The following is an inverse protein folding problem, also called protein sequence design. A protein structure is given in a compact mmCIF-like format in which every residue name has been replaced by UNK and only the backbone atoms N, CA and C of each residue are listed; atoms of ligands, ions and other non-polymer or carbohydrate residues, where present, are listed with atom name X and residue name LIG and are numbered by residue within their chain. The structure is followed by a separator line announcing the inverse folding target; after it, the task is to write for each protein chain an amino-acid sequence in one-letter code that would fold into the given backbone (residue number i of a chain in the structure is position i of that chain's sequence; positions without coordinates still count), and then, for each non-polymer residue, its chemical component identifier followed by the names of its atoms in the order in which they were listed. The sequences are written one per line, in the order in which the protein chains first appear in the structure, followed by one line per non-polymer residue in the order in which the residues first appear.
data_IF_547749950479
#
_entry.id   IF_547749950479
#
_cell.length_a   1.000
_cell.length_b   1.000
_cell.length_c   1.000
_cell.angle_alpha   90.00
_cell.angle_beta   90.00
_cell.angle_gamma   90.00
#
_symmetry.space_group_name_H-M   'P 1'
#
loop_
_entity.id
_entity.type
_entity.pdbx_description
1 polymer ?
#
# COMPACT_ATOMS: atom_id res chain seq x y z
N UNK A 1 -26.38 -1.53 15.32
CA UNK A 1 -25.70 -2.01 16.05
C UNK A 1 -23.76 -2.35 15.78
N UNK A 2 -22.91 -1.21 15.78
CA UNK A 2 -21.47 -1.65 15.51
C UNK A 2 -20.92 -3.09 15.34
N UNK A 3 -20.80 -4.13 14.42
CA UNK A 3 -19.45 -4.78 14.95
C UNK A 3 -18.21 -3.77 14.91
N UNK A 4 -17.69 -4.31 16.09
CA UNK A 4 -16.41 -3.49 16.36
C UNK A 4 -15.48 -4.55 16.14
N UNK A 5 -15.06 -4.75 15.15
CA UNK A 5 -13.77 -5.49 14.90
C UNK A 5 -12.59 -4.40 15.81
N UNK A 6 -12.12 -5.09 16.57
CA UNK A 6 -11.20 -3.45 17.72
C UNK A 6 -9.79 -4.24 17.11
N UNK A 7 -9.05 -4.89 16.66
CA UNK A 7 -7.66 -5.04 16.46
C UNK A 7 -7.64 -6.41 15.72
N UNK A 8 -6.59 -5.59 14.63
CA UNK A 8 -6.14 -7.07 13.21
C UNK A 8 -4.37 -6.67 13.44
N UNK A 9 -4.00 -7.73 14.16
CA UNK A 9 -2.32 -8.26 14.19
C UNK A 9 -1.99 -8.82 12.80
N UNK A 10 -1.20 -7.75 12.12
CA UNK A 10 -0.82 -8.70 10.89
C UNK A 10 1.02 -9.30 11.67
N UNK A 11 0.80 -10.32 12.11
CA UNK A 11 2.23 -11.33 12.57
C UNK A 11 2.42 -12.27 11.29
N UNK A 12 3.45 -12.09 10.83
CA UNK A 12 3.84 -13.47 10.34
C UNK A 12 3.42 -13.92 8.94
N UNK A 13 2.56 -13.12 8.33
CA UNK A 13 1.69 -13.51 7.29
C UNK A 13 -0.11 -14.46 7.85
N UNK A 14 -0.05 -13.91 9.05
CA UNK A 14 -1.49 -14.28 9.73
C UNK A 14 -1.93 -12.74 9.82
N UNK A 15 -3.36 -12.98 10.45
CA UNK A 15 -4.38 -11.96 10.55
C UNK A 15 -4.98 -12.42 12.07
N UNK A 16 -5.18 -11.85 13.44
CA UNK A 16 -6.00 -12.07 14.19
C UNK A 16 -7.11 -10.95 14.14
N UNK A 17 -8.56 -11.22 14.45
CA UNK A 17 -9.47 -10.55 13.78
C UNK A 17 -10.37 -10.30 15.42
N UNK A 18 -10.46 -9.47 16.32
CA UNK A 18 -10.99 -9.78 17.61
C UNK A 18 -12.30 -8.73 17.77
N UNK A 19 -13.30 -9.71 18.51
CA UNK A 19 -14.78 -9.16 18.32
C UNK A 19 -15.11 -8.89 19.69
N UNK A 20 -15.40 -7.10 19.71
CA UNK A 20 -15.84 -7.01 21.00
C UNK A 20 -17.47 -5.92 21.18
N UNK A 21 -18.11 -7.03 20.83
CA UNK A 21 -19.80 -6.94 20.75
C UNK A 21 -20.22 -8.31 20.62
N UNK A 22 -21.89 -7.74 20.55
CA UNK A 22 -22.75 -8.78 20.01
C UNK A 22 -22.89 -8.35 18.28
N UNK A 23 -22.57 -9.79 17.52
CA UNK A 23 -22.66 -9.84 16.04
C UNK A 23 -24.48 -9.84 15.84
N UNK A 24 -24.49 -9.14 14.59
CA UNK A 24 -26.11 -8.99 14.14
C UNK A 24 -25.67 -9.69 12.36
N UNK A 25 -27.06 -10.28 11.77
CA UNK A 25 -26.90 -10.43 10.75
C UNK A 25 -26.13 -9.99 9.89
N UNK A 26 -26.15 -8.43 9.92
CA UNK A 26 -25.07 -7.37 8.85
C UNK A 26 -23.52 -7.58 9.17
N UNK A 27 -23.86 -7.97 10.68
CA UNK A 27 -22.41 -8.22 10.85
C UNK A 27 -21.95 -9.08 10.85
N UNK A 28 -22.19 -10.01 11.16
CA UNK A 28 -22.06 -11.52 10.27
C UNK A 28 -21.33 -11.33 8.81
N UNK A 29 -22.28 -11.01 7.59
CA UNK A 29 -22.05 -10.73 6.16
C UNK A 29 -20.60 -10.31 6.18
N UNK A 30 -20.71 -8.69 7.09
CA UNK A 30 -19.15 -8.11 6.71
C UNK A 30 -18.09 -8.77 7.09
N UNK A 31 -18.36 -9.15 8.10
CA UNK A 31 -17.03 -10.39 8.80
C UNK A 31 -16.52 -11.17 7.93
N UNK A 32 -17.81 -12.05 7.20
CA UNK A 32 -17.53 -12.73 5.96
C UNK A 32 -16.70 -12.23 5.05
N UNK A 33 -16.87 -11.31 4.49
CA UNK A 33 -16.62 -10.94 3.68
C UNK A 33 -15.24 -9.97 3.52
N UNK A 34 -14.58 -9.75 4.75
CA UNK A 34 -13.41 -8.95 5.12
C UNK A 34 -12.11 -10.36 5.20
N UNK A 35 -12.76 -11.68 5.65
CA UNK A 35 -12.30 -12.33 5.76
C UNK A 35 -11.63 -13.28 4.32
N UNK A 36 -13.20 -13.17 3.30
CA UNK A 36 -12.68 -13.37 2.16
C UNK A 36 -11.33 -12.23 1.21
N UNK A 37 -11.73 -11.03 1.30
CA UNK A 37 -11.04 -10.11 0.82
C UNK A 37 -9.53 -10.34 1.53
N UNK A 38 -9.74 -11.01 2.48
CA UNK A 38 -7.98 -11.31 3.34
C UNK A 38 -7.40 -12.42 2.28
N UNK A 39 -8.05 -13.41 2.54
CA UNK A 39 -7.70 -15.13 1.96
C UNK A 39 -7.57 -14.68 -0.06
N UNK A 40 -8.21 -13.50 -0.60
CA UNK A 40 -7.87 -12.69 -2.07
C UNK A 40 -6.56 -12.27 -1.75
N UNK A 41 -6.30 -11.80 -1.07
CA UNK A 41 -4.73 -11.12 -0.93
C UNK A 41 -4.00 -11.96 -0.31
N UNK A 42 -3.72 -13.17 -0.05
CA UNK A 42 -3.04 -14.55 0.05
C UNK A 42 -3.02 -14.44 1.75
N UNK A 43 -3.87 -13.94 2.08
CA UNK A 43 -3.67 -14.08 3.96
C UNK A 43 -4.69 -15.23 4.13
N UNK A 44 -4.15 -16.69 4.22
CA UNK A 44 -4.96 -17.70 4.95
C UNK A 44 -4.92 -17.88 6.48
N UNK A 45 -4.04 -17.52 7.21
CA UNK A 45 -4.04 -17.46 8.67
C UNK A 45 -5.03 -17.01 9.58
N UNK A 46 -6.24 -16.85 9.84
CA UNK A 46 -7.15 -15.77 9.92
C UNK A 46 -7.70 -16.54 11.36
N UNK A 47 -6.88 -15.79 12.49
CA UNK A 47 -8.23 -16.14 13.82
C UNK A 47 -9.09 -15.11 14.28
N UNK A 48 -10.48 -15.66 14.51
CA UNK A 48 -11.51 -15.16 15.01
C UNK A 48 -11.18 -14.94 16.68
N UNK A 49 -10.85 -14.27 17.16
CA UNK A 49 -11.05 -13.80 19.20
C UNK A 49 -11.92 -13.22 19.17
N UNK A 50 -12.73 -14.08 20.25
CA UNK A 50 -14.19 -13.47 20.87
C UNK A 50 -14.29 -13.57 21.98
N UNK A 51 -15.02 -13.35 22.89
CA UNK A 51 -15.13 -13.09 24.91
C UNK A 51 -16.73 -14.17 24.48
N UNK A 52 -16.22 -15.31 25.70
CA UNK A 52 -16.85 -15.87 26.20
C UNK A 52 -18.31 -15.42 26.44
N UNK A 53 -18.31 -14.30 26.88
CA UNK A 53 -19.40 -13.53 27.71
C UNK A 53 -20.54 -13.31 26.61
N UNK A 54 -20.17 -13.17 25.20
CA UNK A 54 -20.96 -13.20 24.21
C UNK A 54 -22.04 -14.22 24.56
N UNK A 55 -23.47 -13.51 23.44
CA UNK A 55 -24.70 -14.66 23.86
C UNK A 55 -24.33 -15.93 22.80
N UNK A 56 -24.92 -16.77 23.38
CA UNK A 56 -24.79 -17.97 22.50
C UNK A 56 -24.93 -17.90 20.92
N UNK A 57 -25.74 -17.26 20.26
CA UNK A 57 -26.14 -17.09 19.02
C UNK A 57 -25.09 -15.89 18.35
N UNK A 58 -24.38 -15.10 19.27
CA UNK A 58 -23.18 -14.55 18.45
C UNK A 58 -22.39 -15.64 18.55
N UNK A 59 -22.10 -16.27 19.71
CA UNK A 59 -21.03 -17.55 19.36
C UNK A 59 -21.07 -18.48 18.43
N UNK A 60 -22.26 -18.74 17.96
CA UNK A 60 -22.72 -19.95 17.00
C UNK A 60 -22.54 -19.05 15.74
N UNK A 61 -22.56 -18.25 15.50
CA UNK A 61 -22.66 -17.36 14.23
C UNK A 61 -21.01 -17.22 14.04
N UNK A 62 -20.67 -17.10 14.57
CA UNK A 62 -18.76 -16.70 14.37
C UNK A 62 -18.36 -18.08 14.13
N UNK A 63 -18.80 -19.28 14.77
CA UNK A 63 -18.58 -20.67 14.78
C UNK A 63 -18.99 -21.09 12.95
N UNK A 64 -19.96 -20.46 12.96
CA UNK A 64 -20.46 -20.62 11.12
C UNK A 64 -19.66 -20.13 10.31
N UNK A 65 -19.81 -18.96 10.56
CA UNK A 65 -18.10 -17.91 9.78
C UNK A 65 -16.97 -19.02 9.54
N UNK A 66 -16.61 -19.32 10.87
CA UNK A 66 -15.25 -19.86 10.98
C UNK A 66 -15.39 -21.42 10.05
N UNK A 67 -16.06 -21.80 10.07
CA UNK A 67 -15.84 -23.24 9.34
C UNK A 67 -16.29 -22.78 8.11
N UNK A 68 -17.62 -21.77 7.33
CA UNK A 68 -17.39 -21.44 6.09
C UNK A 68 -16.24 -20.77 5.25
N UNK A 69 -15.30 -19.98 6.15
CA UNK A 69 -14.06 -19.23 5.72
C UNK A 69 -12.90 -20.20 6.00
N UNK A 70 -13.07 -21.50 6.84
CA UNK A 70 -11.73 -22.45 7.10
C UNK A 70 -10.69 -21.35 8.07
N UNK A 71 -11.57 -20.20 9.13
CA UNK A 71 -10.74 -19.11 9.90
C UNK A 71 -10.39 -20.17 10.99
N UNK A 72 -9.86 -19.48 11.72
CA UNK A 72 -10.17 -20.50 13.32
C UNK A 72 -10.44 -19.31 14.32
N UNK A 73 -11.56 -20.13 14.77
CA UNK A 73 -12.19 -19.35 15.90
C UNK A 73 -11.36 -19.66 17.34
N UNK A 74 -11.33 -18.48 18.31
CA UNK A 74 -10.75 -18.63 19.83
C UNK A 74 -11.71 -18.08 20.47
N UNK A 75 -12.20 -18.97 21.48
CA UNK A 75 -12.90 -18.35 22.77
C UNK A 75 -11.88 -17.73 23.74
N UNK A 76 -12.33 -16.46 24.24
CA UNK A 76 -10.83 -16.04 25.33
C UNK A 76 -12.23 -16.48 26.63
N UNK A 77 -11.36 -16.76 27.68
CA UNK A 77 -11.76 -17.30 28.94
C UNK A 77 -12.05 -15.87 29.80
N UNK A 78 -12.43 -15.22 30.41
CA UNK A 78 -12.81 -14.09 31.08
C UNK A 78 -11.80 -14.20 32.71
N UNK A 79 -11.09 -15.10 33.08
CA UNK A 79 -9.65 -15.13 34.06
C UNK A 79 -8.51 -15.81 34.05
N UNK A 80 -7.87 -14.67 34.67
CA UNK A 80 -6.52 -14.72 34.60
C UNK A 80 -5.37 -15.44 33.88
N UNK A 81 -4.42 -15.06 33.27
CA UNK A 81 -2.76 -15.47 33.45
C UNK A 81 -2.02 -15.11 32.03
N UNK A 82 -2.68 -15.94 30.64
CA UNK A 82 -2.72 -15.46 29.70
C UNK A 82 -2.77 -14.97 28.72
N UNK A 83 -3.12 -13.44 29.24
CA UNK A 83 -3.01 -12.73 27.82
C UNK A 83 -2.14 -13.11 26.40
N UNK A 84 -2.61 -13.57 25.42
CA UNK A 84 -1.84 -13.52 24.36
C UNK A 84 -0.95 -11.92 24.65
N UNK A 85 0.68 -12.37 24.49
CA UNK A 85 1.33 -11.23 24.57
C UNK A 85 1.09 -10.77 23.05
N UNK A 86 0.20 -9.87 23.13
CA UNK A 86 -0.42 -9.35 21.39
C UNK A 86 0.72 -8.63 21.64
N UNK A 87 2.02 -8.31 20.50
CA UNK A 87 2.34 -7.07 20.12
C UNK A 87 1.69 -5.78 19.95
N UNK A 88 1.55 -4.75 20.68
CA UNK A 88 0.96 -3.30 20.76
C UNK A 88 1.35 -2.81 19.53
N UNK A 89 1.27 -3.26 18.40
CA UNK A 89 1.74 -2.75 17.26
C UNK A 89 0.80 -1.97 16.07
N UNK A 90 -0.27 -2.74 15.73
CA UNK A 90 -1.08 -1.82 15.41
C UNK A 90 -2.43 -2.32 15.51
N UNK A 91 -3.26 -1.56 15.74
CA UNK A 91 -4.88 -0.88 16.47
C UNK A 91 -5.81 -0.90 15.23
N UNK A 92 -6.63 -1.72 14.07
CA UNK A 92 -7.88 -1.15 13.25
C UNK A 92 -9.47 -1.28 14.12
N UNK A 93 -9.43 0.14 13.70
CA UNK A 93 -11.21 -0.03 14.32
C UNK A 93 -12.25 0.13 13.10
N UNK A 94 -13.18 -0.40 12.85
CA UNK A 94 -14.37 0.42 12.05
C UNK A 94 -14.76 0.79 12.80
N UNK A 95 -15.54 1.95 12.23
CA UNK A 95 -16.65 3.37 13.10
C UNK A 95 -17.51 3.06 11.64
N UNK A 96 -19.08 3.34 12.08
CA UNK A 96 -19.82 3.76 11.02
C UNK A 96 -20.06 5.79 11.69
N UNK A 97 -19.99 6.12 10.50
CA UNK A 97 -20.14 7.83 11.19
C UNK A 97 -21.60 8.33 10.45
N UNK A 98 -21.88 8.75 11.29
CA UNK A 98 -23.22 9.29 11.09
C UNK A 98 -23.20 10.62 9.84
N UNK A 99 -24.10 10.08 8.66
CA UNK A 99 -23.91 10.52 7.70
C UNK A 99 -24.49 12.17 8.02
N UNK A 100 -23.88 13.22 7.83
CA UNK A 100 -24.54 14.38 7.33
C UNK A 100 -26.24 14.71 6.50
N UNK A 101 -27.52 15.32 7.12
CA UNK A 101 -28.36 15.38 6.49
C UNK A 101 -28.69 15.01 4.70
N UNK A 102 -27.52 15.21 3.68
CA UNK A 102 -27.42 15.14 2.36
C UNK A 102 -26.59 14.36 1.95
N UNK A 103 -26.35 13.28 2.28
CA UNK A 103 -25.63 12.18 2.19
C UNK A 103 -25.98 10.14 1.97
N UNK A 104 -26.29 10.00 1.57
CA UNK A 104 -27.14 8.12 1.68
C UNK A 104 -26.32 7.32 1.29
N UNK A 105 -24.82 7.55 1.07
CA UNK A 105 -23.29 7.13 1.02
C UNK A 105 -23.38 6.16 2.76
N UNK A 106 -22.98 4.53 2.58
CA UNK A 106 -22.83 4.21 3.77
C UNK A 106 -21.29 4.63 4.23
N UNK A 107 -21.30 5.90 5.04
CA UNK A 107 -19.89 6.32 5.61
C UNK A 107 -19.66 5.72 6.09
N UNK A 108 -18.88 4.91 5.95
CA UNK A 108 -17.44 3.77 6.64
C UNK A 108 -16.62 4.45 6.95
N UNK A 109 -16.26 4.67 7.85
CA UNK A 109 -14.28 5.26 8.36
C UNK A 109 -14.07 4.36 8.67
N UNK A 110 -12.92 4.25 8.13
CA UNK A 110 -11.91 3.02 8.53
C UNK A 110 -10.74 3.72 9.14
N UNK A 111 -10.44 3.66 10.73
CA UNK A 111 -9.56 4.38 11.66
C UNK A 111 -8.46 3.04 11.86
N UNK A 112 -7.51 3.74 11.30
CA UNK A 112 -6.08 2.67 11.53
C UNK A 112 -5.51 3.35 12.79
N UNK A 113 -4.53 2.84 13.00
CA UNK A 113 -3.74 3.17 14.50
C UNK A 113 -2.57 2.46 14.67
N UNK A 114 -1.40 3.04 14.57
CA UNK A 114 -0.16 2.26 14.19
C UNK A 114 0.97 2.87 15.67
N UNK A 115 0.96 2.08 16.40
CA UNK A 115 1.75 2.16 17.92
C UNK A 115 3.17 2.13 17.71
N UNK A 116 3.33 0.87 17.21
CA UNK A 116 4.69 0.30 16.41
C UNK A 116 5.28 1.04 15.00
N UNK A 117 6.09 2.05 15.16
CA UNK A 117 6.36 2.76 13.66
C UNK A 117 7.09 1.74 13.29
N UNK A 118 8.11 0.99 13.63
CA UNK A 118 8.88 -0.05 13.22
C UNK A 118 8.21 -1.11 11.98
N UNK A 119 7.20 -1.27 12.38
CA UNK A 119 6.48 -2.45 11.46
C UNK A 119 4.77 -1.21 10.86
N UNK A 120 5.04 0.03 10.60
CA UNK A 120 3.98 0.64 10.73
C UNK A 120 4.38 0.77 8.12
N UNK A 121 5.55 0.46 8.46
CA UNK A 121 5.56 0.40 6.83
C UNK A 121 4.95 -0.55 6.29
N UNK A 122 5.23 -1.69 7.00
CA UNK A 122 5.17 -2.39 6.25
C UNK A 122 3.46 -3.21 6.31
N UNK A 123 2.96 -2.94 7.57
CA UNK A 123 1.08 -3.15 7.60
C UNK A 123 0.57 -1.90 6.86
N UNK A 124 0.71 -0.94 7.21
CA UNK A 124 -0.38 0.06 5.96
C UNK A 124 -0.25 -0.07 4.48
N UNK A 125 0.73 -0.66 4.19
CA UNK A 125 0.27 -0.77 2.45
C UNK A 125 -0.58 -2.09 2.64
N UNK A 126 -0.48 -3.24 3.37
CA UNK A 126 -1.48 -4.23 3.58
C UNK A 126 -2.95 -3.70 4.03
N UNK A 127 -2.97 -2.88 5.14
CA UNK A 127 -4.27 -2.37 5.66
C UNK A 127 -5.03 -1.63 4.77
N UNK A 128 -4.53 -0.65 4.00
CA UNK A 128 -4.61 0.23 2.71
C UNK A 128 -5.86 -0.49 1.71
N UNK A 129 -4.52 -1.76 1.35
CA UNK A 129 -5.42 -2.79 0.21
C UNK A 129 -6.67 -3.80 0.86
N UNK A 130 -6.99 -3.72 2.11
CA UNK A 130 -7.89 -4.65 2.80
C UNK A 130 -9.25 -3.72 3.09
N UNK A 131 -8.75 -2.65 3.00
CA UNK A 131 -9.81 -1.00 2.76
C UNK A 131 -10.32 -0.72 1.61
N UNK A 132 -9.36 -0.75 0.75
CA UNK A 132 -9.85 -0.48 -0.53
C UNK A 132 -10.57 -1.64 -1.43
N UNK A 133 -10.19 -2.90 -1.16
CA UNK A 133 -10.82 -3.98 -1.57
C UNK A 133 -12.02 -4.10 -0.91
N UNK A 134 -12.22 -3.59 0.70
CA UNK A 134 -13.90 -3.14 1.04
C UNK A 134 -14.55 -2.35 0.52
N UNK A 135 -14.10 -1.07 0.11
CA UNK A 135 -14.53 -0.40 -0.99
C UNK A 135 -14.97 -0.01 -2.24
N UNK A 136 -14.28 -1.27 -2.91
CA UNK A 136 -14.48 -1.44 -4.13
C UNK A 136 -13.90 -1.04 -5.13
N UNK A 137 -12.39 -0.03 -4.47
CA UNK A 137 -11.64 0.39 -5.33
C UNK A 137 -10.83 -0.23 -6.34
N UNK A 138 -11.10 0.12 -7.70
CA UNK A 138 -10.08 -0.20 -8.94
C UNK A 138 -8.30 -0.22 -8.72
N UNK A 139 -8.08 -0.91 -9.27
CA UNK A 139 -6.34 -1.08 -8.66
C UNK A 139 -5.76 0.10 -8.69
N UNK A 140 -5.90 0.98 -9.82
CA UNK A 140 -5.21 2.49 -10.33
C UNK A 140 -5.50 3.28 -8.84
N UNK A 141 -6.86 3.59 -8.23
CA UNK A 141 -7.30 4.15 -7.10
C UNK A 141 -6.57 4.01 -5.87
N UNK A 142 -6.24 2.62 -5.74
CA UNK A 142 -5.87 1.40 -4.77
C UNK A 142 -4.51 2.00 -5.12
N UNK A 143 -3.65 1.85 -5.67
CA UNK A 143 -2.48 1.98 -5.63
C UNK A 143 -1.88 3.91 -5.33
N UNK A 144 -2.74 4.55 -6.29
CA UNK A 144 -2.67 5.80 -5.91
C UNK A 144 -2.74 6.04 -4.32
N UNK A 145 -3.98 5.67 -4.10
CA UNK A 145 -4.26 5.77 -2.35
C UNK A 145 -2.77 5.34 -1.78
N UNK A 146 -2.34 4.29 -1.48
CA UNK A 146 -1.27 3.38 -1.25
C UNK A 146 -0.08 4.21 -1.26
N UNK A 147 0.31 4.76 -2.75
CA UNK A 147 1.62 5.62 -2.88
C UNK A 147 1.14 7.05 -1.97
N UNK A 148 0.18 7.70 -1.78
CA UNK A 148 -0.02 8.95 -1.04
C UNK A 148 0.03 9.16 0.14
N UNK A 149 -0.83 7.80 0.80
CA UNK A 149 -0.55 7.42 2.54
C UNK A 149 0.91 6.83 2.69
N UNK A 150 1.59 6.04 1.87
CA UNK A 150 2.70 5.58 2.41
C UNK A 150 4.09 6.83 2.23
N UNK A 151 3.79 7.96 1.53
CA UNK A 151 4.95 8.84 1.25
C UNK A 151 4.43 9.79 2.50
N UNK A 152 3.73 9.82 3.13
CA UNK A 152 3.27 10.54 4.73
C UNK A 152 3.95 9.69 5.63
N UNK A 153 3.63 8.17 5.64
CA UNK A 153 3.96 7.46 6.53
C UNK A 153 5.57 7.20 6.56
N UNK A 154 6.04 7.35 5.51
CA UNK A 154 8.07 7.07 5.38
C UNK A 154 8.24 8.57 6.27
N UNK A 155 7.74 9.40 5.53
CA UNK A 155 8.36 11.18 6.24
C UNK A 155 8.19 10.90 7.75
N UNK A 156 6.71 10.13 8.92
CA UNK A 156 6.71 10.23 9.57
C UNK A 156 7.72 9.15 10.50
N UNK A 157 7.84 8.10 10.03
CA UNK A 157 8.43 6.82 10.65
C UNK A 157 10.19 7.26 10.79
N UNK A 158 10.74 7.69 8.97
CA UNK A 158 11.86 7.77 9.18
C UNK A 158 12.47 9.19 9.58
N UNK A 159 11.74 10.21 9.60
CA UNK A 159 11.98 11.81 9.50
C UNK A 159 11.11 12.39 10.96
N UNK A 160 10.69 11.98 11.32
CA UNK A 160 9.70 12.09 12.57
C UNK A 160 10.51 11.98 13.57
N UNK A 161 10.19 13.56 14.51
CA UNK A 161 10.84 13.63 16.02
C UNK A 161 9.51 13.38 16.82
N UNK A 162 9.71 12.86 17.98
CA UNK A 162 8.50 12.58 19.03
C UNK A 162 8.61 13.16 20.76
N UNK A 163 7.59 14.43 20.54
CA UNK A 163 7.96 14.53 22.27
C UNK A 163 7.30 13.73 23.11
N UNK A 164 6.82 12.65 22.57
CA UNK A 164 6.03 11.56 23.24
C UNK A 164 7.00 9.87 23.53
N UNK A 165 6.55 9.34 24.30
CA UNK A 165 7.08 7.31 24.42
C UNK A 165 6.14 6.74 23.31
N UNK A 166 5.07 7.43 23.21
CA UNK A 166 4.08 6.46 22.03
C UNK A 166 3.64 6.81 20.96
N UNK A 167 4.60 7.11 20.04
CA UNK A 167 4.31 8.00 18.60
C UNK A 167 3.48 7.00 18.03
N UNK A 168 2.30 7.46 16.96
CA UNK A 168 1.36 6.96 16.57
C UNK A 168 0.91 7.80 15.35
N UNK A 169 0.53 6.68 14.45
CA UNK A 169 -0.07 6.97 13.23
C UNK A 169 -1.52 6.87 12.86
N UNK A 170 -2.12 7.86 12.61
CA UNK A 170 -3.94 7.67 12.69
C UNK A 170 -4.44 7.83 11.52
N UNK A 171 -5.09 6.94 10.21
CA UNK A 171 -5.53 7.04 9.69
C UNK A 171 -6.95 6.93 9.16
N UNK A 172 -7.74 7.77 8.85
CA UNK A 172 -9.24 7.85 8.44
C UNK A 172 -9.65 7.83 7.26
N UNK A 173 -10.09 6.40 6.37
CA UNK A 173 -10.29 6.27 5.13
C UNK A 173 -12.16 6.40 5.15
N UNK A 174 -12.19 7.36 3.87
CA UNK A 174 -13.91 7.39 3.50
C UNK A 174 -13.83 7.34 2.00
N UNK A 175 -15.24 6.79 1.49
CA UNK A 175 -15.81 7.10 -0.17
C UNK A 175 -16.96 7.33 -0.41
N UNK A 176 -17.01 7.81 -0.79
CA UNK A 176 -18.24 8.33 -2.21
C UNK A 176 -18.47 7.91 -3.66
N UNK A 177 -19.14 8.00 -4.42
CA UNK A 177 -19.08 7.64 -5.49
C UNK A 177 -17.89 8.46 -6.56
N UNK A 178 -17.41 9.50 -5.80
CA UNK A 178 -16.61 10.18 -7.17
C UNK A 178 -14.99 10.56 -6.14
N UNK A 179 -14.92 9.77 -4.66
CA UNK A 179 -13.64 10.15 -4.12
C UNK A 179 -13.82 9.23 -2.88
N UNK A 180 -12.14 9.05 -3.07
CA UNK A 180 -11.69 8.51 -1.57
C UNK A 180 -10.83 9.61 -1.11
N UNK A 181 -11.54 10.09 0.51
CA UNK A 181 -10.83 10.99 1.26
C UNK A 181 -10.84 10.05 2.22
N UNK A 182 -8.83 10.85 2.24
CA UNK A 182 -7.84 10.27 3.36
C UNK A 182 -7.94 11.41 4.63
N UNK A 183 -7.63 10.92 5.51
CA UNK A 183 -7.18 12.20 6.82
C UNK A 183 -6.23 11.04 7.49
N UNK A 184 -5.03 11.67 7.43
CA UNK A 184 -3.85 11.07 8.14
C UNK A 184 -3.41 11.68 9.23
N UNK A 185 -3.33 10.99 10.14
CA UNK A 185 -3.14 12.39 11.34
C UNK A 185 -1.45 10.94 12.41
N UNK A 186 -1.02 12.18 12.73
CA UNK A 186 0.87 12.16 13.55
C UNK A 186 0.88 12.57 14.23
N UNK A 187 1.51 11.84 15.49
CA UNK A 187 2.00 12.81 16.63
C UNK A 187 3.24 13.10 16.75
N UNK A 188 4.11 13.32 15.49
CA UNK A 188 5.18 13.75 15.58
C UNK A 188 5.26 15.45 15.82
N UNK A 189 6.31 16.04 15.71
CA UNK A 189 7.00 17.14 15.54
C UNK A 189 6.33 17.72 14.38
N UNK A 190 6.56 19.26 13.95
CA UNK A 190 5.67 19.61 12.77
C UNK A 190 7.20 19.50 11.94
N UNK A 191 6.76 18.69 10.98
CA UNK A 191 7.93 18.44 9.77
C UNK A 191 7.18 19.46 8.56
N UNK A 192 6.00 19.33 8.43
CA UNK A 192 5.46 19.56 6.94
C UNK A 192 5.14 21.83 7.48
N UNK A 193 5.93 22.34 6.25
CA UNK A 193 5.97 23.86 5.88
C UNK A 193 5.12 23.89 4.88
N UNK A 194 4.21 25.20 4.73
CA UNK A 194 3.44 25.36 3.39
C UNK A 194 4.51 25.91 2.57
N UNK A 195 5.52 25.62 2.46
CA UNK A 195 6.76 26.12 1.68
C UNK A 195 7.59 24.50 0.72
N UNK A 196 7.04 23.63 1.48
CA UNK A 196 7.66 22.38 0.61
C UNK A 196 7.32 21.58 -1.00
N UNK A 197 5.69 21.96 -1.08
CA UNK A 197 5.13 21.62 -1.84
C UNK A 197 5.28 22.16 -3.36
N UNK A 198 5.86 22.66 -3.71
CA UNK A 198 6.54 22.88 -5.32
C UNK A 198 8.02 22.21 -6.12
N UNK A 199 8.15 21.35 -6.41
CA UNK A 199 9.40 20.75 -6.90
C UNK A 199 9.06 19.90 -7.97
N UNK A 200 9.85 20.37 -8.98
CA UNK A 200 9.99 20.08 -10.51
C UNK A 200 10.23 18.66 -10.94
N UNK A 201 9.67 17.71 -11.34
CA UNK A 201 10.21 16.19 -11.23
C UNK A 201 11.66 16.62 -12.33
N UNK A 202 11.25 17.08 -13.56
CA UNK A 202 12.39 16.72 -14.36
C UNK A 202 13.36 17.93 -13.71
N UNK A 203 13.50 18.86 -12.75
CA UNK A 203 14.68 19.62 -12.21
C UNK A 203 15.51 18.43 -11.39
N UNK A 204 15.02 17.99 -10.53
CA UNK A 204 15.35 16.19 -9.76
C UNK A 204 15.85 15.31 -11.01
N UNK A 205 14.98 14.76 -11.69
CA UNK A 205 15.71 14.23 -12.93
C UNK A 205 16.80 14.37 -13.10
N UNK A 206 17.22 15.81 -13.84
CA UNK A 206 18.61 16.08 -14.05
C UNK A 206 19.45 16.32 -12.76
N UNK A 207 19.00 17.02 -11.70
CA UNK A 207 20.40 17.62 -10.85
C UNK A 207 20.47 15.72 -10.06
N UNK A 208 19.76 14.45 -10.31
CA UNK A 208 20.20 13.42 -9.95
C UNK A 208 19.82 12.96 -8.52
N UNK A 209 18.59 13.77 -8.24
CA UNK A 209 18.09 13.93 -6.76
C UNK A 209 16.83 12.76 -6.78
N UNK A 210 17.63 12.05 -6.23
CA UNK A 210 16.40 11.02 -5.61
C UNK A 210 14.93 10.91 -4.54
N UNK A 211 15.86 12.12 -3.64
CA UNK A 211 15.14 12.54 -2.73
C UNK A 211 14.24 13.56 -2.94
N UNK A 212 13.31 13.32 -1.85
CA UNK A 212 12.00 14.88 -1.99
C UNK A 212 11.05 14.76 -2.65
N UNK A 213 11.10 13.64 -3.83
CA UNK A 213 10.11 13.27 -4.39
C UNK A 213 8.47 12.93 -4.08
N UNK A 214 8.41 12.40 -2.34
CA UNK A 214 7.03 11.82 -1.79
C UNK A 214 6.22 13.25 -1.91
N UNK A 215 6.35 14.13 -1.45
CA UNK A 215 5.58 15.11 -1.29
C UNK A 215 4.81 15.75 -2.92
N UNK A 216 5.76 15.92 -3.36
CA UNK A 216 5.25 16.01 -4.64
C UNK A 216 4.14 15.34 -5.23
N UNK A 217 4.66 13.33 -5.16
CA UNK A 217 3.99 12.76 -5.97
C UNK A 217 2.65 12.80 -5.27
N UNK A 218 3.06 13.30 -4.47
CA UNK A 218 1.64 13.31 -3.46
C UNK A 218 0.45 14.27 -4.08
N UNK A 219 1.07 15.07 -4.25
CA UNK A 219 0.15 16.72 -5.10
C UNK A 219 -0.17 16.26 -6.46
N UNK A 220 0.28 15.09 -6.92
CA UNK A 220 0.05 14.96 -7.97
C UNK A 220 -1.05 14.15 -8.72
N UNK A 221 -0.84 13.11 -7.27
CA UNK A 221 -1.81 11.71 -7.70
C UNK A 221 -3.55 12.05 -6.26
N UNK A 222 -3.13 13.33 -5.65
CA UNK A 222 -4.30 13.60 -4.49
C UNK A 222 -4.71 15.30 -4.82
N UNK A 223 -6.03 15.80 -4.68
CA UNK A 223 -6.40 16.61 -4.83
C UNK A 223 -7.21 17.23 -3.46
N UNK A 224 -7.47 18.26 -2.99
CA UNK A 224 -8.19 18.97 -1.69
C UNK A 224 -6.74 19.04 -0.82
N UNK A 225 -5.46 18.61 -0.68
CA UNK A 225 -4.73 18.69 -0.20
C UNK A 225 -4.66 19.87 1.05
N UNK A 226 -5.08 19.32 2.20
CA UNK A 226 -4.61 20.09 3.12
C UNK A 226 -3.96 20.19 4.30
N UNK A 227 -2.99 20.50 4.82
CA UNK A 227 -2.48 20.16 6.43
C UNK A 227 -3.23 21.51 7.62
N UNK A 228 -3.31 21.27 8.77
CA UNK A 228 -3.14 21.92 9.69
C UNK A 228 -2.38 20.92 11.07
N UNK A 229 -2.34 21.66 12.05
CA UNK A 229 -2.05 21.42 13.55
C UNK A 229 -2.45 21.69 14.19
N UNK A 230 -3.29 20.51 14.98
CA UNK A 230 -3.96 20.45 16.15
C UNK A 230 -3.45 20.02 17.20
N UNK A 231 -3.42 21.04 17.99
CA UNK A 231 -2.57 20.51 19.10
C UNK A 231 -1.35 19.58 18.90
N UNK A 232 -0.84 18.50 19.06
CA UNK A 232 0.13 17.46 19.68
C UNK A 232 -0.10 16.71 18.40
N UNK A 233 -1.28 16.93 17.22
CA UNK A 233 -1.45 16.32 16.18
C UNK A 233 -1.08 16.79 14.97
N UNK A 234 -0.55 16.20 13.92
CA UNK A 234 -0.30 16.77 12.61
C UNK A 234 -1.06 15.90 11.52
N UNK A 235 -2.62 17.16 11.08
CA UNK A 235 -2.93 16.44 10.04
C UNK A 235 -3.35 16.35 9.00
N UNK A 236 -3.18 15.90 7.80
CA UNK A 236 -3.39 15.82 6.76
C UNK A 236 -4.35 15.34 5.55
N UNK A 237 -5.49 16.11 4.98
CA UNK A 237 -6.61 15.78 4.63
C UNK A 237 -6.05 15.79 3.01
N UNK A 238 -6.47 14.64 2.46
CA UNK A 238 -6.48 14.94 0.31
C UNK A 238 -7.75 13.68 0.07
N UNK A 239 -7.78 14.06 -0.95
CA UNK A 239 -8.78 13.24 -1.91
C UNK A 239 -8.36 12.51 -2.88
N UNK A 240 -8.41 11.40 -3.46
CA UNK A 240 -8.23 10.60 -4.01
C UNK A 240 -9.42 10.28 -5.08
N UNK A 241 -9.46 10.99 -6.52
CA UNK A 241 -10.75 10.60 -7.92
C UNK A 241 -10.60 9.25 -7.93
N UNK A 242 -11.71 8.70 -7.65
CA UNK A 242 -12.22 7.07 -7.87
C UNK A 242 -12.03 7.11 -9.72
N UNK A 243 -11.37 6.47 -10.24
CA UNK A 243 -11.63 5.82 -12.09
C UNK A 243 -13.62 5.51 -11.99
N UNK A 244 -13.70 5.78 -13.27
CA UNK A 244 -15.29 5.66 -13.52
C UNK A 244 -14.80 3.99 -13.44
N UNK A 245 -16.04 3.34 -13.54
CA UNK A 245 -15.98 1.89 -13.76
C UNK A 245 -16.47 1.94 -14.78
N UNK A 246 -15.33 1.69 -16.08
CA UNK A 246 -15.27 1.49 -17.37
C UNK A 246 -15.22 0.27 -17.37
N UNK A 247 -15.86 -0.72 -19.20
CA UNK A 247 -15.58 -2.28 -19.25
C UNK A 247 -14.99 -2.94 -19.02
N UNK A 248 -13.45 -2.53 -18.40
CA UNK A 248 -12.26 -3.45 -18.33
C UNK A 248 -12.20 -4.33 -17.67
N UNK A 249 -13.35 -4.76 -16.41
CA UNK A 249 -13.42 -5.45 -15.47
C UNK A 249 -12.94 -6.75 -15.49
N UNK A 250 -12.87 -7.41 -16.63
CA UNK A 250 -12.93 -9.02 -17.18
C UNK A 250 -11.27 -9.72 -16.86
N UNK A 251 -10.03 -8.98 -16.68
CA UNK A 251 -8.59 -9.19 -16.55
C UNK A 251 -8.09 -9.20 -14.95
N UNK A 252 -8.87 -8.71 -14.65
CA UNK A 252 -7.79 -8.06 -12.95
C UNK A 252 -8.16 -8.97 -12.12
N UNK A 253 -8.97 -9.93 -12.16
CA UNK A 253 -9.63 -11.05 -10.96
C UNK A 253 -8.28 -12.17 -10.80
N UNK A 254 -7.23 -11.59 -11.13
CA UNK A 254 -6.63 -13.04 -10.93
C UNK A 254 -5.11 -12.56 -9.78
N UNK A 255 -4.54 -11.27 -10.34
CA UNK A 255 -3.25 -11.40 -9.28
C UNK A 255 -3.32 -11.22 -7.60
N UNK A 256 -3.47 -12.27 -7.31
CA UNK A 256 -2.89 -12.41 -5.92
C UNK A 256 -2.16 -11.79 -5.81
N UNK A 257 -2.21 -10.72 -4.53
CA UNK A 257 -1.21 -9.74 -3.46
C UNK A 257 -0.92 -11.34 -2.64
N UNK A 258 0.62 -11.35 -3.04
CA UNK A 258 1.03 -12.17 -2.27
C UNK A 258 2.00 -11.78 -1.47
N UNK A 259 2.07 -11.43 -0.03
CA UNK A 259 2.92 -11.56 0.83
C UNK A 259 4.36 -12.12 0.52
N UNK A 260 4.92 -11.71 -0.30
CA UNK A 260 5.94 -12.33 -0.92
C UNK A 260 7.04 -11.48 -0.56
N UNK A 261 8.36 -11.83 0.50
CA UNK A 261 9.64 -11.23 1.08
C UNK A 261 10.39 -10.63 -0.96
N UNK A 262 10.19 -9.58 -0.58
CA UNK A 262 11.16 -8.96 -2.13
C UNK A 262 12.35 -10.28 -2.53
N UNK A 263 12.21 -9.74 -3.67
CA UNK A 263 13.61 -10.46 -4.10
C UNK A 263 13.55 -10.05 -5.79
N UNK A 264 15.32 -10.11 -6.00
CA UNK A 264 15.02 -9.77 -7.32
C UNK A 264 16.13 -11.27 -8.33
N UNK A 265 15.32 -11.38 -9.20
CA UNK A 265 16.18 -12.68 -10.23
C UNK A 265 16.87 -11.96 -11.08
N UNK A 266 17.70 -12.46 -12.08
CA UNK A 266 17.95 -12.09 -13.40
C UNK A 266 18.26 -13.20 -14.14
N UNK A 267 18.30 -12.72 -15.73
CA UNK A 267 18.19 -13.81 -16.66
C UNK A 267 19.05 -13.36 -17.42
N UNK A 268 20.14 -13.99 -18.55
CA UNK A 268 20.55 -13.61 -19.23
C UNK A 268 19.89 -13.61 -20.80
N UNK A 269 20.15 -12.78 -21.17
CA UNK A 269 19.15 -12.85 -22.98
C UNK A 269 20.41 -12.78 -23.72
N UNK A 270 19.44 -13.35 -25.12
CA UNK A 270 20.39 -13.92 -26.58
C UNK A 270 21.12 -12.32 -27.28
N UNK A 271 20.55 -11.27 -26.07
CA UNK A 271 21.03 -9.81 -26.28
C UNK A 271 22.51 -9.33 -26.37
N UNK A 272 23.71 -8.97 -27.00
CA UNK A 272 24.89 -8.86 -26.16
C UNK A 272 24.69 -7.45 -25.68
N UNK A 273 25.24 -7.62 -24.47
CA UNK A 273 25.02 -6.44 -23.44
C UNK A 273 24.17 -6.07 -22.47
N UNK A 274 23.13 -7.11 -22.83
CA UNK A 274 21.57 -7.23 -22.11
C UNK A 274 21.05 -8.09 -21.15
N UNK A 275 20.82 -7.31 -19.78
CA UNK A 275 20.45 -8.33 -18.74
C UNK A 275 18.86 -8.04 -18.43
N UNK A 276 18.00 -9.28 -18.51
CA UNK A 276 16.51 -9.36 -17.70
C UNK A 276 16.53 -9.49 -16.41
N UNK A 277 16.34 -8.51 -15.47
CA UNK A 277 16.18 -8.51 -14.19
C UNK A 277 14.45 -8.08 -14.01
N UNK A 278 13.76 -9.22 -13.29
CA UNK A 278 12.74 -9.72 -12.69
C UNK A 278 12.77 -9.46 -11.11
N UNK A 279 11.75 -8.31 -10.90
CA UNK A 279 11.31 -7.55 -9.77
C UNK A 279 10.24 -8.57 -8.99
N UNK A 280 9.92 -9.20 -7.97
CA UNK A 280 9.14 -9.61 -7.33
C UNK A 280 9.05 -8.97 -5.82
N UNK A 281 7.64 -8.55 -6.07
CA UNK A 281 7.16 -8.31 -4.60
C UNK A 281 7.01 -6.24 -4.66
N UNK A 282 7.22 -5.77 -3.27
CA UNK A 282 6.73 -4.07 -3.06
C UNK A 282 8.79 -3.36 -3.51
N UNK A 283 8.78 -2.77 -4.07
CA UNK A 283 9.62 -1.65 -4.25
C UNK A 283 9.43 -0.55 -3.47
N UNK A 284 9.53 -0.79 -2.03
CA UNK A 284 9.51 0.40 -1.06
C UNK A 284 10.64 0.68 -0.21
N UNK A 285 10.95 1.27 1.25
CA UNK A 285 11.49 2.16 1.61
C UNK A 285 12.73 0.80 1.61
N UNK A 286 12.43 -0.38 2.23
CA UNK A 286 13.35 -1.29 2.67
C UNK A 286 13.99 -2.43 1.22
N UNK A 287 13.29 -2.60 0.68
CA UNK A 287 13.93 -3.13 -0.78
C UNK A 287 14.55 -2.26 -2.01
N UNK A 288 14.38 -0.72 -1.82
CA UNK A 288 14.61 0.15 -2.42
C UNK A 288 16.51 0.08 -2.37
N UNK A 289 16.65 0.05 -1.15
CA UNK A 289 18.46 -0.36 -1.14
C UNK A 289 19.16 -1.73 -1.78
N UNK A 290 17.82 -2.54 -1.54
CA UNK A 290 18.93 -3.85 -2.50
C UNK A 290 18.66 -3.75 -4.00
N UNK A 291 17.65 -2.64 -4.55
CA UNK A 291 17.32 -2.43 -6.05
C UNK A 291 18.36 -1.42 -6.51
N UNK A 292 18.65 -0.33 -5.67
CA UNK A 292 19.64 0.64 -6.40
C UNK A 292 21.58 0.22 -6.09
N UNK A 293 21.69 -1.16 -5.08
CA UNK A 293 22.70 -1.81 -4.99
C UNK A 293 22.95 -2.96 -6.53
N UNK A 294 21.76 -3.09 -6.45
CA UNK A 294 21.56 -4.38 -7.48
C UNK A 294 21.91 -3.51 -8.74
N UNK A 295 21.24 -2.81 -9.26
CA UNK A 295 21.13 -2.11 -10.58
C UNK A 295 22.46 -1.23 -10.27
N UNK A 296 23.18 -0.24 -9.66
CA UNK A 296 24.42 -0.28 -9.33
C UNK A 296 25.67 -1.18 -9.51
N UNK A 297 25.50 -2.10 -9.25
CA UNK A 297 26.66 -3.36 -9.64
C UNK A 297 26.29 -3.88 -11.63
N UNK A 298 25.23 -3.70 -11.95
CA UNK A 298 25.07 -3.74 -13.49
C UNK A 298 25.52 -2.43 -14.07
N UNK A 299 25.50 -1.42 -13.39
CA UNK A 299 26.13 0.05 -14.48
C UNK A 299 27.52 0.24 -14.46
N UNK A 300 28.16 -0.87 -13.16
CA UNK A 300 29.65 -1.26 -12.91
C UNK A 300 30.13 -2.14 -14.04
N UNK A 301 29.34 -3.14 -14.76
CA UNK A 301 29.84 -4.23 -15.53
C UNK A 301 29.94 -3.65 -16.61
N UNK A 302 29.83 -4.74 -18.39
CA UNK A 302 29.35 -4.25 -19.41
C UNK A 302 28.19 -4.01 -19.53
N UNK A 303 27.25 -4.03 -18.73
CA UNK A 303 25.71 -4.36 -19.04
C UNK A 303 25.52 -2.98 -19.59
N UNK A 304 24.81 -2.52 -20.84
CA UNK A 304 24.41 -1.24 -21.50
C UNK A 304 22.91 -1.64 -21.23
N UNK A 305 22.02 -2.43 -21.69
CA UNK A 305 20.44 -3.10 -21.46
C UNK A 305 20.31 -3.27 -20.63
N UNK A 306 19.67 -2.77 -19.60
CA UNK A 306 19.03 -3.23 -18.11
C UNK A 306 17.37 -3.37 -18.85
N UNK A 307 16.39 -4.68 -18.65
CA UNK A 307 14.93 -5.08 -19.06
C UNK A 307 14.64 -5.14 -17.91
N UNK A 308 13.99 -4.59 -17.47
CA UNK A 308 12.57 -4.74 -15.89
C UNK A 308 11.42 -5.33 -16.21
N UNK A 309 11.00 -6.56 -15.51
CA UNK A 309 9.86 -7.56 -15.80
C UNK A 309 9.56 -7.03 -14.06
N UNK A 310 8.39 -6.63 -15.12
CA UNK A 310 7.20 -5.58 -13.82
C UNK A 310 6.19 -6.78 -13.28
N UNK A 311 6.21 -7.82 -13.68
CA UNK A 311 4.89 -8.97 -13.88
C UNK A 311 4.81 -9.30 -12.53
N UNK A 312 5.29 -8.81 -11.44
CA UNK A 312 5.62 -9.41 -10.18
C UNK A 312 5.43 -8.29 -8.82
N UNK A 313 5.31 -7.20 -9.97
CA UNK A 313 5.86 -5.93 -8.72
C UNK A 313 4.21 -5.47 -8.44
N UNK A 314 4.24 -5.20 -7.31
CA UNK A 314 2.92 -5.11 -6.61
C UNK A 314 2.84 -3.43 -6.48
N UNK A 315 3.55 -2.85 -6.34
CA UNK A 315 4.31 -1.58 -5.22
C UNK A 315 5.73 -1.09 -5.72
N UNK A 316 5.74 0.35 -6.09
CA UNK A 316 6.53 1.18 -6.17
C UNK A 316 6.56 2.28 -5.44
N UNK A 317 7.45 2.70 -4.76
CA UNK A 317 7.72 3.69 -3.73
C UNK A 317 8.22 5.05 -4.44
N UNK A 318 8.14 6.37 -3.81
CA UNK A 318 8.96 7.13 -4.49
C UNK A 318 10.19 7.02 -4.98
N UNK A 319 11.20 6.81 -3.85
CA UNK A 319 12.22 6.46 -3.98
C UNK A 319 12.60 5.24 -4.99
N UNK A 320 11.80 4.31 -5.48
CA UNK A 320 11.96 3.15 -6.40
C UNK A 320 11.65 4.09 -7.84
N UNK A 321 11.04 4.90 -7.71
CA UNK A 321 10.61 5.63 -9.10
C UNK A 321 11.97 6.43 -9.53
N UNK A 322 12.66 7.35 -8.23
CA UNK A 322 13.34 7.55 -8.33
C UNK A 322 14.77 6.99 -8.71
N UNK A 323 15.30 5.78 -8.61
CA UNK A 323 16.37 4.81 -8.66
C UNK A 323 16.28 4.58 -10.27
N UNK A 324 14.21 4.04 -10.88
CA UNK A 324 14.56 4.23 -11.79
C UNK A 324 14.89 4.94 -12.93
N UNK A 325 14.63 6.23 -12.44
CA UNK A 325 15.23 7.42 -13.17
C UNK A 325 16.43 7.93 -13.28
N UNK A 326 17.00 7.75 -12.33
CA UNK A 326 18.75 7.72 -12.12
C UNK A 326 19.30 6.42 -13.53
N UNK A 327 18.88 5.43 -12.98
CA UNK A 327 19.42 4.27 -13.54
C UNK A 327 19.22 4.32 -15.33
N UNK A 328 18.35 4.91 -15.61
CA UNK A 328 17.95 5.62 -17.21
C UNK A 328 18.78 6.50 -18.02
N UNK A 329 19.05 7.40 -16.85
CA UNK A 329 20.23 8.36 -17.30
C UNK A 329 21.61 7.65 -17.46
N UNK A 330 21.60 6.95 -16.62
CA UNK A 330 23.22 6.15 -15.81
C UNK A 330 23.26 5.75 -17.37
N UNK A 331 22.53 5.02 -17.83
CA UNK A 331 22.56 3.89 -19.01
C UNK A 331 22.63 4.57 -20.27
N UNK A 332 21.42 5.07 -20.56
CA UNK A 332 22.19 6.37 -21.34
C UNK A 332 23.37 7.24 -21.91
N UNK A 333 24.15 7.64 -20.65
CA UNK A 333 25.09 8.32 -20.90
C UNK A 333 26.11 7.03 -21.85
N UNK A 334 26.34 5.92 -21.55
CA UNK A 334 27.19 4.78 -21.76
C UNK A 334 26.60 4.43 -22.97
N UNK A 335 25.44 5.23 -23.72
CA UNK A 335 24.63 4.38 -24.82
C UNK A 335 23.92 3.29 -25.21
N UNK A 336 23.65 3.11 -23.73
CA UNK A 336 22.24 1.73 -23.52
C UNK A 336 21.24 2.04 -22.75
N UNK A 337 20.48 1.93 -22.47
CA UNK A 337 18.91 1.88 -22.03
C UNK A 337 18.52 1.43 -20.93
N UNK A 338 17.27 1.81 -20.02
CA UNK A 338 16.70 1.31 -19.41
C UNK A 338 15.03 0.61 -19.82
N UNK A 339 14.95 -0.51 -20.10
CA UNK A 339 13.55 -1.23 -20.42
C UNK A 339 13.06 -1.79 -20.10
N UNK A 340 11.56 -1.88 -20.04
CA UNK A 340 10.14 -2.10 -18.80
C UNK A 340 9.36 -3.04 -19.93
N UNK A 341 9.22 -3.92 -18.96
CA UNK A 341 8.49 -5.21 -19.28
C UNK A 341 7.11 -5.67 -18.64
N UNK A 342 6.06 -5.89 -19.55
CA UNK A 342 4.83 -5.91 -18.49
C UNK A 342 4.39 -4.99 -17.36
N UNK A 343 4.32 -3.97 -17.24
CA UNK A 343 4.07 -2.86 -16.38
C UNK A 343 2.44 -3.73 -15.75
N UNK A 344 2.43 -3.39 -14.97
CA UNK A 344 1.15 -3.10 -14.34
C UNK A 344 0.38 -1.95 -14.84
N UNK A 345 -1.26 -2.04 -14.95
CA UNK A 345 -1.71 -0.86 -15.21
C UNK A 345 -2.19 0.04 -14.01
N UNK A 346 -1.95 -0.85 -13.01
CA UNK A 346 -2.00 0.24 -11.64
C UNK A 346 -0.46 1.28 -11.73
N UNK A 347 0.64 0.90 -12.58
CA UNK A 347 1.94 1.43 -11.88
C UNK A 347 1.80 2.57 -13.35
N UNK A 348 1.52 1.65 -14.69
CA UNK A 348 1.72 2.75 -15.44
C UNK A 348 0.66 3.76 -15.91
N UNK A 349 -0.63 3.80 -14.78
CA UNK A 349 -1.31 4.94 -14.74
C UNK A 349 -0.42 5.88 -14.08
N UNK A 350 0.33 5.86 -12.72
CA UNK A 350 1.17 6.33 -11.77
C UNK A 350 2.47 7.07 -12.68
N UNK A 351 3.02 6.32 -13.39
CA UNK A 351 3.84 6.88 -14.46
C UNK A 351 3.24 7.91 -15.53
N UNK A 352 2.04 7.73 -16.09
CA UNK A 352 0.98 8.80 -16.67
C UNK A 352 0.84 10.04 -16.10
N UNK A 353 -0.02 9.67 -14.57
CA UNK A 353 0.46 10.91 -13.72
C UNK A 353 1.07 11.89 -13.35
N UNK A 354 2.37 11.26 -13.33
CA UNK A 354 3.62 11.52 -12.91
C UNK A 354 4.40 12.34 -14.29
N UNK A 355 3.83 12.17 -15.40
CA UNK A 355 4.33 12.38 -16.63
C UNK A 355 5.70 12.10 -17.04
N UNK A 356 6.00 10.92 -16.31
CA UNK A 356 7.27 10.14 -16.48
C UNK A 356 7.30 9.47 -17.48
N UNK A 357 6.21 8.55 -17.94
CA UNK A 357 6.16 7.55 -19.05
C UNK A 357 7.10 7.89 -20.33
N UNK A 358 7.17 8.97 -21.30
CA UNK A 358 8.33 9.33 -21.76
C UNK A 358 9.59 9.49 -21.73
N UNK A 359 9.73 9.26 -20.29
CA UNK A 359 11.25 8.78 -20.22
C UNK A 359 11.45 6.80 -19.99
N UNK A 360 10.46 6.24 -20.53
CA UNK A 360 11.23 4.99 -20.15
C UNK A 360 10.48 3.97 -21.51
N UNK A 361 11.82 3.38 -22.17
CA UNK A 361 11.24 2.23 -23.08
C UNK A 361 10.23 1.32 -23.26
N UNK A 362 9.14 1.18 -23.21
CA UNK A 362 8.52 0.25 -22.78
C UNK A 362 8.07 -0.80 -24.28
N UNK A 363 8.49 -2.12 -24.01
CA UNK A 363 8.34 -3.46 -24.57
C UNK A 363 7.10 -4.55 -24.33
N UNK A 364 6.31 -4.75 -25.01
CA UNK A 364 5.53 -5.60 -24.87
C UNK A 364 6.11 -7.07 -24.94
N UNK A 365 6.90 -7.25 -25.70
CA UNK A 365 7.52 -8.40 -25.96
C UNK A 365 9.24 -8.65 -26.08
N UNK A 366 9.74 -10.24 -26.63
CA UNK A 366 11.63 -9.84 -26.48
C UNK A 366 11.39 -9.74 -27.65
N UNK A 367 10.60 -10.07 -28.66
CA UNK A 367 10.74 -10.25 -30.23
C UNK A 367 10.96 -7.77 -30.55
N UNK A 368 9.82 -7.35 -29.71
CA UNK A 368 9.64 -5.77 -29.86
C UNK A 368 11.48 -5.51 -29.02
N UNK A 369 11.77 -6.30 -28.09
CA UNK A 369 13.09 -5.92 -27.47
C UNK A 369 14.12 -6.05 -28.44
N UNK A 370 14.06 -6.72 -29.05
CA UNK A 370 15.14 -7.09 -30.13
C UNK A 370 15.32 -6.19 -31.53
N UNK A 371 14.02 -5.78 -31.96
CA UNK A 371 13.84 -4.76 -32.71
C UNK A 371 14.59 -3.64 -31.96
N UNK A 372 13.86 -3.24 -30.94
CA UNK A 372 14.51 -1.81 -30.26
C UNK A 372 16.33 -1.40 -29.93
N UNK A 373 16.23 -2.55 -29.85
CA UNK A 373 18.23 -2.68 -28.88
C UNK A 373 18.97 -2.20 -30.28
N UNK A 374 18.44 -3.04 -31.63
CA UNK A 374 18.99 -2.82 -32.78
C UNK A 374 20.90 -3.52 -33.14
N UNK A 375 20.53 -5.10 -33.01
CA UNK A 375 21.97 -5.35 -32.38
C UNK A 375 22.73 -5.17 -34.43
#
# INVERSE_FOLDING_TARGET
MLMIIEDINFTDGSIAIRINGEIDRRSTKRLTRYIKICQDIGINNIDILYSETLSKRSQEAIKTISKQTGSKDVSEASKSGNKLKMSKSTRFEYRNVAAGESDRSNNIEYCLSFLDLSAALAEINLAVTLIGRALELDDSTLSRLQLCIYELAINTVEHGTFQTDQPSIVLSITANDAYVTVRYRDNADVFLTKTELHVNISDKIKERETRGLGLFIMNQLSVDTEYKRLGSWNVTSFKVAKKESGAHEQHEKQRRIRMNTFSIKSESCDIEGATIVKLIGSIDSVSTQNVEEYLTNLLNSETKFIIIDFSEVSFISSAGIGILLGTVSSLRQRGGDLIFMKIPSEISDIFEILNISDYFVIVGSIEELKNTIKV
#
